data_IF_133089051842
#
_entry.id   IF_133089051842
#
_cell.length_a   1.000
_cell.length_b   1.000
_cell.length_c   1.000
_cell.angle_alpha   90.00
_cell.angle_beta   90.00
_cell.angle_gamma   90.00
#
_symmetry.space_group_name_H-M   'P 1'
#
loop_
_entity.id
_entity.type
_entity.pdbx_description
1 polymer ?
#
# COMPACT_ATOMS: atom_id res chain seq x y z
N UNK A 1 23.46 76.23 -5.41
CA UNK A 1 24.56 76.29 -6.76
C UNK A 1 24.49 74.86 -7.38
N UNK A 2 23.66 75.04 -8.78
CA UNK A 2 23.53 74.30 -9.25
C UNK A 2 24.12 73.60 -10.81
N UNK A 3 23.94 72.81 -11.20
CA UNK A 3 24.81 72.22 -12.40
C UNK A 3 24.22 70.23 -12.16
N UNK A 4 23.14 70.39 -13.63
CA UNK A 4 22.96 70.29 -14.78
C UNK A 4 22.80 69.00 -15.46
N UNK A 5 21.69 68.71 -15.95
CA UNK A 5 21.51 67.92 -16.89
C UNK A 5 22.57 67.21 -17.91
N UNK A 6 21.96 66.25 -18.59
CA UNK A 6 22.20 65.75 -19.94
C UNK A 6 21.35 64.48 -20.45
N UNK A 7 20.33 64.73 -21.26
CA UNK A 7 19.33 64.15 -21.70
C UNK A 7 20.60 63.73 -23.21
N UNK A 8 20.52 62.46 -23.47
CA UNK A 8 20.79 61.74 -24.68
C UNK A 8 19.29 61.23 -25.85
N UNK A 9 18.66 61.97 -26.19
CA UNK A 9 18.09 61.71 -26.94
C UNK A 9 19.03 60.62 -28.27
N UNK A 10 18.24 59.79 -28.48
CA UNK A 10 19.06 58.93 -30.08
C UNK A 10 17.36 58.62 -30.66
N UNK A 11 17.72 58.84 -32.13
CA UNK A 11 16.32 58.77 -33.06
C UNK A 11 16.23 57.17 -33.04
N UNK A 12 14.92 56.72 -34.02
CA UNK A 12 14.84 55.29 -34.77
C UNK A 12 15.60 55.34 -36.13
N UNK A 13 15.85 54.21 -36.71
CA UNK A 13 16.47 53.80 -38.08
C UNK A 13 15.58 53.13 -38.42
N UNK A 14 13.78 53.05 -39.40
CA UNK A 14 13.42 52.17 -40.18
C UNK A 14 14.38 51.71 -41.18
N UNK A 15 14.59 50.20 -41.18
CA UNK A 15 14.82 49.41 -41.84
C UNK A 15 13.97 48.04 -42.52
N UNK A 16 13.50 48.99 -43.70
CA UNK A 16 12.55 47.85 -44.60
C UNK A 16 13.51 46.49 -44.98
N UNK A 17 13.47 45.36 -44.78
CA UNK A 17 13.54 44.55 -45.76
C UNK A 17 12.18 43.32 -46.16
N UNK A 18 11.52 43.30 -46.72
CA UNK A 18 11.15 42.19 -47.93
C UNK A 18 11.12 40.57 -47.73
N UNK A 19 9.86 40.48 -48.00
CA UNK A 19 9.18 39.37 -48.34
C UNK A 19 10.06 37.96 -48.61
N UNK A 20 9.51 37.05 -47.96
CA UNK A 20 10.38 35.55 -48.78
C UNK A 20 9.26 34.73 -47.96
N UNK A 21 8.23 33.89 -48.54
CA UNK A 21 7.53 32.77 -48.61
C UNK A 21 8.21 31.76 -48.37
N UNK A 22 7.97 31.18 -47.77
CA UNK A 22 7.84 29.26 -47.35
C UNK A 22 7.33 28.68 -47.00
N UNK A 23 6.26 28.02 -47.71
CA UNK A 23 5.25 27.42 -47.85
C UNK A 23 6.11 25.94 -46.65
N UNK A 24 5.73 25.93 -45.39
CA UNK A 24 5.85 24.84 -44.41
C UNK A 24 4.52 24.26 -44.42
N UNK A 25 4.33 22.69 -44.62
CA UNK A 25 2.93 22.01 -44.86
C UNK A 25 2.77 21.38 -43.48
N UNK A 26 2.00 22.11 -42.98
CA UNK A 26 1.77 21.57 -41.51
C UNK A 26 0.57 20.31 -41.49
N UNK A 27 1.92 19.15 -41.00
CA UNK A 27 1.31 18.32 -40.83
C UNK A 27 0.31 18.02 -39.16
N UNK A 28 -0.87 18.08 -39.54
CA UNK A 28 -1.97 17.95 -38.54
C UNK A 28 -1.19 16.55 -38.14
N UNK A 29 -1.34 16.01 -37.17
CA UNK A 29 -0.82 15.02 -36.30
C UNK A 29 -2.16 15.00 -34.98
N UNK A 30 -3.66 14.36 -35.52
CA UNK A 30 -4.88 14.35 -34.78
C UNK A 30 -4.05 13.33 -33.89
N UNK A 31 -3.57 13.88 -32.47
CA UNK A 31 -2.71 13.52 -31.06
C UNK A 31 -4.33 13.05 -30.64
N UNK A 32 -4.82 12.09 -30.31
CA UNK A 32 -5.93 11.70 -29.27
C UNK A 32 -6.13 12.56 -27.88
N UNK A 33 -6.21 13.30 -27.95
CA UNK A 33 -6.38 14.12 -26.41
C UNK A 33 -6.80 13.13 -25.11
N UNK A 34 -6.06 12.36 -24.69
CA UNK A 34 -6.31 11.56 -23.38
C UNK A 34 -6.25 12.36 -22.54
N UNK A 35 -7.71 13.41 -21.62
CA UNK A 35 -7.15 13.98 -20.43
C UNK A 35 -6.93 12.95 -19.33
N UNK A 36 -5.29 13.29 -19.04
CA UNK A 36 -4.86 12.52 -17.21
C UNK A 36 -3.48 13.10 -17.66
N UNK A 37 -3.27 14.25 -17.05
CA UNK A 37 -1.60 14.76 -16.54
C UNK A 37 -1.81 14.11 -15.20
N UNK A 38 -1.84 13.07 -15.26
CA UNK A 38 -0.78 12.17 -14.06
C UNK A 38 0.79 12.64 -14.41
N UNK A 39 1.00 13.68 -13.20
CA UNK A 39 2.29 14.10 -12.99
C UNK A 39 2.80 12.75 -12.46
N UNK A 40 3.21 11.51 -12.99
CA UNK A 40 3.90 10.45 -12.88
C UNK A 40 5.06 10.53 -12.81
N UNK A 41 6.25 10.97 -11.44
CA UNK A 41 7.19 11.26 -11.75
C UNK A 41 7.53 9.65 -12.35
N UNK A 42 8.35 9.80 -13.16
CA UNK A 42 9.12 8.81 -14.42
C UNK A 42 9.18 7.58 -13.14
N UNK A 43 8.55 6.36 -14.25
CA UNK A 43 8.46 4.87 -13.26
C UNK A 43 9.54 4.35 -12.92
N UNK A 44 10.82 4.97 -12.66
CA UNK A 44 12.47 4.08 -11.95
C UNK A 44 12.77 5.28 -10.85
N UNK A 45 12.03 6.37 -10.28
CA UNK A 45 12.70 7.30 -9.52
C UNK A 45 12.01 6.87 -8.27
N UNK A 46 12.82 6.69 -7.42
CA UNK A 46 12.60 6.54 -5.48
C UNK A 46 12.86 7.14 -4.64
N UNK A 47 12.09 8.13 -4.09
CA UNK A 47 11.97 8.87 -3.40
C UNK A 47 12.28 8.92 -2.09
N UNK A 48 13.34 8.89 -1.20
CA UNK A 48 13.41 9.42 -0.15
C UNK A 48 13.26 9.92 1.01
N UNK A 49 12.47 9.21 2.24
CA UNK A 49 11.72 10.52 2.82
C UNK A 49 12.21 9.98 4.15
N UNK A 50 13.09 11.21 4.86
CA UNK A 50 13.57 10.91 5.99
C UNK A 50 11.98 10.78 7.37
N UNK A 51 12.32 10.50 8.66
CA UNK A 51 11.41 10.62 9.45
C UNK A 51 10.43 11.83 9.87
N UNK A 52 11.47 13.16 10.06
CA UNK A 52 11.13 14.22 10.01
C UNK A 52 10.53 14.59 8.70
N UNK A 53 10.94 14.87 7.73
CA UNK A 53 10.91 15.54 6.48
C UNK A 53 9.29 15.15 6.37
N UNK A 54 8.20 16.09 5.91
CA UNK A 54 6.74 16.46 5.51
C UNK A 54 7.19 15.76 3.99
N UNK A 55 8.07 15.97 3.25
CA UNK A 55 8.07 15.35 1.67
C UNK A 55 7.26 16.47 1.01
N UNK A 56 7.53 16.03 -0.04
CA UNK A 56 6.48 16.77 -1.47
C UNK A 56 5.03 16.64 -1.36
N UNK A 57 4.42 17.46 -1.67
CA UNK A 57 3.06 18.06 -1.98
C UNK A 57 2.29 16.70 -0.59
N UNK A 58 1.99 17.54 0.69
CA UNK A 58 1.37 16.94 1.97
C UNK A 58 -0.01 17.46 1.56
N UNK A 59 -0.83 16.43 2.15
CA UNK A 59 -2.45 16.61 2.45
C UNK A 59 -2.40 17.39 3.62
N UNK A 60 -1.76 17.30 4.66
CA UNK A 60 -1.76 17.72 6.16
C UNK A 60 -0.86 18.38 6.66
N UNK A 61 -0.88 19.49 7.71
CA UNK A 61 0.42 19.38 8.54
C UNK A 61 0.53 17.79 9.57
N UNK A 62 1.62 18.34 9.88
CA UNK A 62 2.20 16.81 11.00
C UNK A 62 0.92 16.27 11.72
N UNK A 63 0.58 15.00 11.90
CA UNK A 63 -0.18 14.18 12.72
C UNK A 63 0.77 13.65 13.58
N UNK A 64 2.09 13.28 13.71
CA UNK A 64 2.71 12.83 14.10
C UNK A 64 3.06 13.38 16.03
N UNK A 65 2.83 12.18 16.71
CA UNK A 65 2.51 12.98 18.23
C UNK A 65 4.53 12.62 18.67
N UNK A 66 4.42 12.83 19.62
CA UNK A 66 5.95 13.56 20.55
C UNK A 66 6.15 11.64 20.86
N UNK A 67 5.70 11.21 20.83
CA UNK A 67 5.93 9.55 21.22
C UNK A 67 6.85 8.66 19.70
N UNK A 68 6.36 9.22 18.91
CA UNK A 68 6.75 8.84 17.29
C UNK A 68 8.19 9.03 17.31
N UNK A 69 8.98 10.38 17.82
CA UNK A 69 9.85 11.09 17.61
C UNK A 69 11.03 10.73 18.68
N UNK A 70 10.69 10.53 19.76
CA UNK A 70 11.88 10.41 21.07
C UNK A 70 12.34 9.32 21.05
N UNK A 71 12.35 8.43 20.94
CA UNK A 71 12.58 6.59 20.43
C UNK A 71 13.21 6.72 19.37
N UNK A 72 14.90 5.78 19.63
CA UNK A 72 15.49 5.57 18.08
C UNK A 72 14.90 3.85 17.95
N UNK A 73 14.34 3.93 17.09
CA UNK A 73 13.43 2.86 16.74
C UNK A 73 14.58 1.66 16.04
N UNK A 74 14.82 0.20 16.53
CA UNK A 74 15.91 -0.90 16.71
C UNK A 74 15.46 -1.12 15.33
N UNK A 75 16.23 -0.95 14.16
CA UNK A 75 15.90 -1.49 13.27
C UNK A 75 15.93 -3.26 12.94
N UNK A 76 15.10 -3.99 12.44
CA UNK A 76 14.63 -5.21 11.92
C UNK A 76 15.98 -5.37 11.22
N UNK A 77 16.87 -6.03 11.89
CA UNK A 77 18.41 -6.78 10.73
C UNK A 77 17.69 -7.64 9.75
N UNK A 78 17.74 -7.31 8.50
CA UNK A 78 17.66 -8.43 7.39
C UNK A 78 18.70 -8.73 6.44
N UNK A 79 18.50 -9.72 6.37
CA UNK A 79 20.25 -10.04 5.81
C UNK A 79 20.05 -9.43 4.49
N UNK A 80 21.02 -8.99 3.79
CA UNK A 80 21.11 -8.01 1.82
C UNK A 80 20.70 -9.12 1.55
N UNK A 81 19.70 -9.07 0.28
CA UNK A 81 18.98 -9.88 -0.56
C UNK A 81 19.04 -8.79 -2.08
N UNK A 82 19.25 -9.29 -3.19
CA UNK A 82 18.96 -8.58 -4.29
C UNK A 82 17.24 -8.43 -4.94
N UNK A 83 17.17 -6.94 -4.16
CA UNK A 83 15.66 -6.99 -4.67
C UNK A 83 14.82 -6.26 -3.26
N UNK A 84 13.51 -5.98 -3.77
CA UNK A 84 13.00 -5.37 -2.40
C UNK A 84 12.10 -6.86 -1.90
N UNK A 85 12.21 -6.75 -0.53
CA UNK A 85 11.79 -8.00 0.27
C UNK A 85 10.24 -7.63 0.47
N UNK A 86 9.27 -8.49 0.04
CA UNK A 86 8.11 -8.43 0.74
C UNK A 86 7.95 -9.31 2.11
N UNK A 87 7.44 -8.70 3.15
CA UNK A 87 6.71 -9.08 4.18
C UNK A 87 5.81 -8.82 4.83
N UNK A 88 4.71 -9.99 4.97
CA UNK A 88 3.00 -9.91 5.52
C UNK A 88 3.08 -8.90 6.44
N UNK A 89 1.95 -8.03 6.31
CA UNK A 89 1.42 -6.87 7.04
C UNK A 89 1.33 -7.00 8.85
N UNK A 90 0.79 -8.76 8.47
CA UNK A 90 0.56 -9.39 9.97
C UNK A 90 1.83 -9.50 10.79
N UNK A 91 3.01 -9.86 10.17
CA UNK A 91 4.04 -10.26 11.21
C UNK A 91 4.65 -9.69 11.95
N UNK A 92 4.37 -10.49 13.62
CA UNK A 92 4.85 -10.06 14.24
C UNK A 92 6.03 -9.01 14.66
N UNK A 93 6.35 -7.70 15.10
CA UNK A 93 7.22 -6.86 15.30
C UNK A 93 7.72 -6.79 14.01
N UNK A 94 6.94 -6.34 13.29
CA UNK A 94 7.40 -5.61 11.68
C UNK A 94 6.83 -3.85 12.41
N UNK A 95 6.34 -3.98 13.16
CA UNK A 95 5.76 -2.41 13.46
C UNK A 95 6.29 -2.44 14.78
N UNK A 96 6.39 -1.20 15.27
CA UNK A 96 6.51 -0.83 16.67
C UNK A 96 5.59 0.51 16.91
N UNK A 97 5.65 0.74 18.27
CA UNK A 97 4.94 2.10 19.05
C UNK A 97 5.17 2.17 19.94
N UNK A 98 3.98 2.93 21.18
CA UNK A 98 4.38 2.52 22.62
C UNK A 98 3.38 2.31 23.19
N UNK A 99 3.06 1.26 24.31
CA UNK A 99 1.80 1.26 24.95
C UNK A 99 1.00 1.93 24.98
N UNK A 100 -0.54 2.10 24.62
CA UNK A 100 -1.45 3.21 25.31
C UNK A 100 -1.13 4.14 25.19
N UNK A 101 -0.48 4.72 23.87
CA UNK A 101 -0.21 5.74 22.67
C UNK A 101 0.06 5.25 21.33
N UNK A 102 -1.30 6.47 21.11
CA UNK A 102 -0.89 6.13 19.32
C UNK A 102 0.19 7.24 18.86
N UNK A 103 1.17 6.82 17.43
CA UNK A 103 2.43 7.25 16.90
C UNK A 103 1.55 8.99 16.39
N UNK A 104 0.17 8.79 15.92
CA UNK A 104 -0.27 9.55 14.98
C UNK A 104 -1.77 10.33 15.74
N UNK A 105 -1.97 11.31 15.72
CA UNK A 105 -3.55 12.23 16.06
C UNK A 105 -4.22 12.12 15.04
N UNK A 106 -4.84 10.56 15.50
CA UNK A 106 -6.29 10.89 14.16
C UNK A 106 -7.17 11.73 14.18
N UNK A 107 -7.94 12.16 14.86
CA UNK A 107 -8.39 13.33 15.47
C UNK A 107 -8.16 14.66 14.68
N UNK A 108 -7.02 14.76 15.00
CA UNK A 108 -6.39 15.98 14.38
C UNK A 108 -6.39 15.44 12.72
N UNK A 109 -6.15 15.00 12.25
CA UNK A 109 -5.99 14.20 10.81
C UNK A 109 -6.93 13.71 10.05
N UNK A 110 -8.42 13.76 10.32
CA UNK A 110 -9.76 13.89 10.22
C UNK A 110 -10.06 15.00 10.04
N UNK A 111 -9.81 16.23 11.00
CA UNK A 111 -9.73 17.22 10.81
C UNK A 111 -9.64 18.69 10.15
N UNK A 112 -8.38 18.20 9.65
CA UNK A 112 -7.65 18.51 8.53
C UNK A 112 -7.56 18.09 6.90
N UNK A 113 -8.65 17.14 7.42
CA UNK A 113 -9.17 16.06 5.98
C UNK A 113 -10.91 16.95 5.97
N UNK A 114 -11.29 17.06 7.18
CA UNK A 114 -12.38 17.23 6.35
C UNK A 114 -12.71 18.86 6.40
N UNK A 115 -11.88 19.96 6.77
CA UNK A 115 -11.86 21.60 6.74
C UNK A 115 -11.64 21.96 5.07
N UNK A 116 -10.92 20.80 4.08
CA UNK A 116 -11.19 21.14 3.16
C UNK A 116 -11.59 20.28 2.13
N UNK A 117 -12.47 20.26 1.35
CA UNK A 117 -13.14 19.14 0.83
C UNK A 117 -12.54 19.29 -0.65
N UNK A 118 -11.60 19.54 -1.13
CA UNK A 118 -11.39 19.44 -2.22
C UNK A 118 -9.85 18.53 -2.07
N UNK A 119 -9.15 18.62 -1.07
CA UNK A 119 -8.36 17.20 -0.12
C UNK A 119 -9.44 16.20 -0.10
N UNK A 120 -10.08 16.40 0.94
CA UNK A 120 -10.40 15.37 1.42
C UNK A 120 -11.60 13.93 0.09
N UNK A 121 -11.84 14.70 -0.74
CA UNK A 121 -12.10 13.99 -1.77
C UNK A 121 -11.33 13.48 -2.93
N UNK A 122 -10.32 14.16 -2.27
CA UNK A 122 -8.53 13.63 -3.65
C UNK A 122 -7.93 12.32 -2.30
N UNK A 123 -8.13 12.68 -1.29
CA UNK A 123 -7.92 11.44 0.11
C UNK A 123 -9.04 10.23 -0.42
N UNK A 124 -10.14 10.76 -0.34
CA UNK A 124 -11.19 9.55 -0.16
C UNK A 124 -10.93 8.42 -1.92
N UNK A 125 -10.89 9.49 -2.96
CA UNK A 125 -10.37 8.46 -4.39
C UNK A 125 -9.65 7.95 -3.88
N UNK A 126 -7.88 8.20 -3.32
CA UNK A 126 -6.98 7.07 -3.47
C UNK A 126 -7.22 6.14 -2.40
N UNK A 127 -7.97 6.06 -1.22
CA UNK A 127 -8.26 5.11 -0.81
C UNK A 127 -9.45 4.28 -0.76
N UNK A 128 -10.10 4.44 -1.85
CA UNK A 128 -10.96 4.04 -2.64
C UNK A 128 -12.65 4.49 -1.10
N UNK A 129 -12.56 4.97 -0.83
CA UNK A 129 -13.77 5.17 0.41
C UNK A 129 -14.95 6.64 -0.19
N UNK A 130 -15.97 6.37 0.17
CA UNK A 130 -16.70 8.30 0.16
C UNK A 130 -15.94 9.13 0.84
N UNK A 131 -16.14 10.31 0.43
CA UNK A 131 -15.25 11.39 1.48
C UNK A 131 -16.18 12.01 2.94
N UNK A 132 -17.69 11.10 2.97
CA UNK A 132 -18.24 10.91 4.26
C UNK A 132 -17.70 10.21 5.28
N UNK A 133 -17.13 9.09 4.68
CA UNK A 133 -16.50 7.76 5.42
C UNK A 133 -14.80 7.94 5.87
N UNK A 134 -14.45 9.34 5.34
CA UNK A 134 -13.13 10.11 5.92
C UNK A 134 -12.88 9.20 7.70
N UNK A 135 -13.55 10.20 8.63
CA UNK A 135 -13.68 9.54 9.82
C UNK A 135 -13.74 8.64 10.36
N UNK A 136 -14.85 7.47 9.66
CA UNK A 136 -14.83 6.16 10.41
C UNK A 136 -13.80 5.48 9.66
N UNK A 137 -13.35 5.81 8.46
CA UNK A 137 -12.11 4.84 7.97
C UNK A 137 -10.76 5.06 8.67
N UNK A 138 -10.65 6.37 8.72
CA UNK A 138 -9.18 6.92 9.61
C UNK A 138 -8.87 6.36 10.94
N UNK A 139 -10.52 6.06 11.57
CA UNK A 139 -10.66 5.89 13.13
C UNK A 139 -10.33 4.44 12.97
N UNK A 140 -10.83 3.29 11.97
CA UNK A 140 -10.82 1.64 12.00
C UNK A 140 -9.06 1.44 11.36
N UNK A 141 -8.10 2.63 11.36
CA UNK A 141 -6.59 2.05 11.10
C UNK A 141 -6.43 2.15 12.43
N UNK A 142 -5.12 1.54 12.96
CA UNK A 142 -4.22 1.40 13.50
C UNK A 142 -2.77 2.21 13.78
N UNK A 143 -3.01 3.39 14.71
CA UNK A 143 -1.17 3.81 14.72
C UNK A 143 -0.36 2.84 15.12
N UNK A 144 0.41 3.20 14.26
CA UNK A 144 2.23 1.93 14.55
C UNK A 144 3.38 2.98 14.07
N UNK A 145 4.39 2.90 14.72
CA UNK A 145 5.66 3.07 13.93
C UNK A 145 6.60 2.10 12.82
N UNK A 146 7.10 2.25 12.09
CA UNK A 146 7.74 1.71 11.00
C UNK A 146 8.91 1.16 11.76
N UNK A 147 9.54 -0.76 11.62
CA UNK A 147 10.57 -0.74 12.13
C UNK A 147 11.86 -1.23 10.99
N UNK A 148 11.15 -1.28 9.86
CA UNK A 148 12.34 -1.33 8.80
C UNK A 148 12.07 0.05 7.65
N UNK A 149 13.26 0.53 7.20
CA UNK A 149 12.63 1.29 5.65
C UNK A 149 11.88 0.37 4.50
N UNK A 150 10.73 1.27 4.45
CA UNK A 150 9.49 0.64 3.66
C UNK A 150 9.30 1.22 2.69
N UNK A 151 8.99 0.51 1.69
CA UNK A 151 9.02 0.98 0.21
C UNK A 151 7.02 1.04 0.17
N UNK A 152 7.00 2.16 -0.15
CA UNK A 152 5.16 2.52 -0.49
C UNK A 152 5.22 3.15 -2.35
N UNK A 153 3.70 2.99 -2.53
CA UNK A 153 3.85 4.35 -3.09
C UNK A 153 2.82 5.20 -2.42
N UNK A 154 3.85 6.55 -2.78
CA UNK A 154 3.15 8.18 -1.82
C UNK A 154 2.34 8.32 -2.44
N UNK A 155 1.09 9.24 -2.21
CA UNK A 155 0.34 10.46 -2.85
C UNK A 155 0.27 11.49 -2.16
N UNK A 156 0.70 12.31 -3.06
CA UNK A 156 0.57 13.79 -2.44
C UNK A 156 -0.60 14.43 -3.47
N UNK A 157 -0.88 15.60 -2.81
CA UNK A 157 -1.61 16.95 -3.23
C UNK A 157 -1.33 17.89 -3.64
N UNK A 158 -1.32 18.57 -5.32
CA UNK A 158 -0.37 19.56 -5.73
C UNK A 158 -1.69 20.19 -6.73
N UNK A 159 -2.03 21.42 -6.01
CA UNK A 159 -2.74 21.91 -7.10
C UNK A 159 -4.32 21.81 -7.74
N UNK A 160 -4.70 21.33 -6.80
CA UNK A 160 -6.33 20.65 -6.88
C UNK A 160 -6.25 19.12 -7.21
N UNK A 161 -4.99 18.47 -6.85
CA UNK A 161 -4.80 17.01 -7.73
C UNK A 161 -3.99 16.19 -6.89
N UNK A 162 -4.51 14.49 -7.03
CA UNK A 162 -3.29 14.24 -6.28
C UNK A 162 -1.89 13.96 -7.17
N UNK A 163 -1.04 14.12 -6.79
CA UNK A 163 0.42 13.49 -7.28
C UNK A 163 0.86 11.93 -6.62
N UNK A 164 1.49 11.29 -7.43
CA UNK A 164 1.89 9.57 -7.24
C UNK A 164 3.44 9.41 -7.21
N UNK A 165 4.14 9.28 -6.65
CA UNK A 165 5.52 8.54 -6.64
C UNK A 165 5.89 7.53 -5.89
N UNK A 166 6.83 6.91 -6.09
CA UNK A 166 7.03 5.17 -5.17
C UNK A 166 8.44 6.51 -4.07
N UNK A 167 8.35 6.00 -2.77
CA UNK A 167 9.21 6.47 -1.82
C UNK A 167 9.55 5.29 -0.75
N UNK A 168 10.63 5.56 -0.57
CA UNK A 168 11.20 4.77 0.88
C UNK A 168 10.99 5.71 1.87
N UNK A 169 10.14 5.24 2.82
CA UNK A 169 9.92 5.30 4.34
C UNK A 169 11.27 5.20 5.42
N UNK A 170 11.57 5.69 5.66
CA UNK A 170 12.76 5.73 6.86
C UNK A 170 11.85 4.72 8.27
N UNK A 171 12.60 3.87 8.61
CA UNK A 171 12.19 3.16 9.59
C UNK A 171 11.64 4.67 10.80
N UNK A 172 10.84 4.23 12.24
CA UNK A 172 10.80 5.37 12.95
C UNK A 172 9.50 5.75 12.35
N UNK A 173 9.39 5.92 11.15
CA UNK A 173 8.04 6.42 10.24
C UNK A 173 6.83 6.42 11.07
N UNK A 174 6.06 7.50 11.53
CA UNK A 174 4.54 6.85 11.89
C UNK A 174 3.77 7.01 10.93
N UNK A 175 3.05 5.66 10.57
CA UNK A 175 1.79 5.76 9.76
C UNK A 175 0.86 4.62 10.55
N UNK A 176 -0.38 4.95 10.19
CA UNK A 176 -1.51 4.05 9.65
C UNK A 176 -2.22 2.95 9.30
N UNK A 177 -2.22 1.93 9.66
CA UNK A 177 -1.82 0.46 8.94
C UNK A 177 -3.74 0.09 8.92
N UNK A 178 -4.26 -0.56 8.07
CA UNK A 178 -5.36 -1.42 7.97
C UNK A 178 -5.06 -2.51 8.39
N UNK A 179 -6.36 -3.14 8.53
CA UNK A 179 -6.66 -4.55 9.22
C UNK A 179 -5.66 -5.81 8.58
N UNK A 180 -5.28 -5.09 7.41
CA UNK A 180 -4.55 -6.18 6.82
C UNK A 180 -2.61 -6.02 6.86
N UNK A 181 -2.33 -4.86 7.92
CA UNK A 181 -1.29 -4.32 7.77
C UNK A 181 -0.63 -3.81 7.09
N UNK A 182 -1.18 -3.12 6.23
CA UNK A 182 -0.67 -2.66 5.00
C UNK A 182 -0.44 -1.05 5.54
N UNK A 183 0.54 -0.15 5.29
CA UNK A 183 0.38 1.31 5.66
C UNK A 183 -0.08 1.76 4.54
N UNK A 184 -1.34 2.97 5.40
CA UNK A 184 -2.46 3.52 4.37
C UNK A 184 -2.74 4.98 4.54
N UNK A 185 -1.65 5.17 5.47
CA UNK A 185 -1.30 7.83 5.32
C UNK A 185 -0.24 7.22 6.28
N UNK A 186 0.68 8.47 6.04
CA UNK A 186 1.62 8.73 6.59
C UNK A 186 1.46 10.00 7.54
N UNK A 187 1.99 9.62 8.58
CA UNK A 187 1.54 11.00 9.24
C UNK A 187 2.47 12.09 9.50
N UNK A 188 3.39 12.17 9.11
CA UNK A 188 4.22 13.45 8.86
C UNK A 188 3.76 14.29 7.59
N UNK A 189 2.96 14.05 6.60
CA UNK A 189 2.42 14.85 6.19
C UNK A 189 0.88 14.23 5.43
N UNK A 190 -0.19 13.73 6.45
CA UNK A 190 -0.81 13.08 5.47
C UNK A 190 -1.15 12.36 5.02
N UNK A 191 -0.56 11.94 3.95
CA UNK A 191 -0.36 11.57 2.57
C UNK A 191 -0.83 10.03 2.63
N UNK A 192 -2.29 9.50 1.65
CA UNK A 192 -2.40 8.12 1.52
C UNK A 192 -1.56 7.57 0.77
N UNK A 193 -1.56 6.16 1.27
CA UNK A 193 -0.22 5.65 1.28
C UNK A 193 -0.66 4.30 0.13
N UNK A 194 -0.16 3.84 -0.79
CA UNK A 194 -0.91 2.62 -1.57
C UNK A 194 0.39 1.24 -1.78
N UNK A 195 0.20 0.05 -2.23
CA UNK A 195 1.58 -0.71 -2.04
C UNK A 195 2.61 -0.56 -2.87
N UNK A 196 3.88 -0.46 -2.37
CA UNK A 196 5.07 -0.41 -3.84
C UNK A 196 4.36 -1.41 -4.46
N UNK A 197 4.51 -0.16 -6.38
CA UNK A 197 4.74 -0.46 -7.45
C UNK A 197 6.12 -1.69 -7.74
N UNK A 198 6.31 -2.30 -8.08
CA UNK A 198 7.30 -3.61 -8.57
C UNK A 198 8.06 -2.65 -9.65
N UNK A 199 9.55 -2.25 -9.80
CA UNK A 199 10.26 -1.65 -10.57
C UNK A 199 11.01 -2.36 -11.18
N UNK A 200 11.14 -2.70 -12.44
CA UNK A 200 12.50 -3.19 -13.08
C UNK A 200 13.52 -2.51 -13.05
N UNK A 201 14.52 -3.03 -12.52
CA UNK A 201 15.81 -2.60 -12.91
C UNK A 201 16.38 -1.99 -11.45
N UNK A 202 17.76 -0.81 -11.07
CA UNK A 202 17.98 -0.56 -10.29
C UNK A 202 17.19 0.97 -10.54
N UNK A 203 16.31 1.18 -9.61
CA UNK A 203 15.67 2.48 -9.45
C UNK A 203 16.70 3.44 -9.00
N UNK A 204 16.81 4.72 -9.58
CA UNK A 204 17.63 6.26 -9.09
C UNK A 204 16.79 6.18 -8.20
N UNK A 205 17.27 6.79 -7.06
CA UNK A 205 17.08 7.76 -5.56
C UNK A 205 17.14 8.79 -6.13
N UNK A 206 16.06 9.74 -5.42
CA UNK A 206 15.92 11.11 -5.04
C UNK A 206 16.01 10.98 -3.65
N UNK A 207 15.96 12.36 -3.27
CA UNK A 207 16.21 12.74 -1.68
C UNK A 207 17.54 12.91 -0.55
N UNK A 208 17.43 13.21 0.44
CA UNK A 208 18.34 13.11 1.12
C UNK A 208 18.52 11.74 1.75
N UNK A 209 19.33 11.04 1.78
CA UNK A 209 19.46 9.29 2.44
C UNK A 209 19.97 9.54 3.85
N UNK A 210 19.39 9.25 4.69
CA UNK A 210 20.15 8.77 6.24
C UNK A 210 20.77 7.95 6.68
N UNK A 211 21.39 8.07 7.60
CA UNK A 211 22.48 7.24 7.97
C UNK A 211 21.80 5.86 8.54
N UNK A 212 22.70 4.60 7.74
CA UNK A 212 22.27 3.50 7.65
C UNK A 212 21.10 3.76 6.89
N UNK A 213 20.47 3.86 5.82
CA UNK A 213 20.35 3.77 4.28
C UNK A 213 21.13 2.18 3.78
N UNK A 214 20.13 1.59 3.45
CA UNK A 214 20.30 0.42 2.67
C UNK A 214 19.85 -0.06 1.88
N UNK A 215 19.62 -0.16 0.82
CA UNK A 215 18.75 -0.72 -0.48
C UNK A 215 18.48 -1.88 -0.58
N UNK A 216 19.49 -2.98 -0.20
CA UNK A 216 18.79 -3.85 0.05
C UNK A 216 18.25 -4.42 1.65
N UNK A 217 17.82 -3.27 2.05
CA UNK A 217 17.49 -3.68 3.16
C UNK A 217 15.74 -3.23 2.98
N UNK A 218 15.31 -2.43 2.37
CA UNK A 218 14.28 -2.08 2.13
C UNK A 218 13.01 -2.89 2.12
N UNK A 219 12.05 -2.86 2.56
CA UNK A 219 10.71 -4.08 2.20
C UNK A 219 9.77 -2.97 1.82
N UNK A 220 9.12 -4.27 1.56
CA UNK A 220 7.70 -3.84 0.75
C UNK A 220 6.76 -4.70 1.71
N UNK A 221 5.44 -4.02 2.23
CA UNK A 221 4.73 -4.58 3.27
C UNK A 221 3.34 -5.28 2.37
N UNK A 222 3.26 -6.53 1.92
CA UNK A 222 2.15 -7.11 1.30
C UNK A 222 0.94 -7.35 2.67
N UNK A 223 -0.14 -7.49 1.95
CA UNK A 223 -1.72 -7.39 2.88
C UNK A 223 -1.67 -8.70 3.40
N UNK A 224 -2.16 -8.98 4.78
CA UNK A 224 -2.52 -10.49 5.12
C UNK A 224 -3.23 -10.86 4.13
N UNK A 225 -3.40 -12.77 4.22
CA UNK A 225 -4.45 -13.36 3.38
C UNK A 225 -5.92 -13.36 4.22
N UNK A 226 -5.62 -13.06 5.38
CA UNK A 226 -7.23 -12.36 6.29
C UNK A 226 -6.92 -11.37 7.24
N UNK A 227 -7.86 -10.59 7.25
CA UNK A 227 -8.19 -9.28 8.08
C UNK A 227 -7.56 -10.40 9.52
N UNK A 228 -6.93 -9.10 10.29
CA UNK A 228 -6.55 -9.39 11.42
C UNK A 228 -7.11 -8.41 12.40
N UNK A 229 -7.31 -9.04 13.61
CA UNK A 229 -7.97 -8.16 14.65
C UNK A 229 -7.15 -7.31 15.35
N UNK A 230 -5.91 -7.88 15.60
CA UNK A 230 -4.59 -7.18 16.37
C UNK A 230 -3.46 -7.49 15.56
N UNK A 231 -2.65 -6.39 16.24
CA UNK A 231 -1.36 -6.39 15.24
C UNK A 231 -0.36 -6.57 16.47
N UNK A 232 1.02 -7.62 16.43
CA UNK A 232 1.94 -7.67 17.60
C UNK A 232 2.92 -6.83 17.46
N UNK A 233 3.09 -5.95 17.90
CA UNK A 233 4.39 -4.46 17.81
C UNK A 233 4.85 -5.14 18.82
N UNK A 234 6.52 -4.02 18.64
CA UNK A 234 7.30 -3.77 19.71
C UNK A 234 7.56 -3.00 20.20
N UNK A 235 7.05 -2.41 21.27
CA UNK A 235 7.16 -1.39 22.15
C UNK A 235 8.66 -0.62 22.53
N UNK A 236 8.75 1.00 21.82
CA UNK A 236 9.78 1.15 21.21
C UNK A 236 10.72 1.76 22.76
N UNK A 237 10.59 1.77 23.07
CA UNK A 237 10.73 2.78 24.71
C UNK A 237 11.67 1.54 25.59
N UNK A 238 10.80 0.09 25.38
CA UNK A 238 11.82 -0.94 26.50
C UNK A 238 11.30 -2.06 26.08
N UNK A 239 11.04 -2.59 24.64
CA UNK A 239 11.36 -3.44 23.77
C UNK A 239 10.72 -4.81 24.33
N UNK A 240 9.58 -4.28 24.68
CA UNK A 240 8.59 -5.44 25.29
C UNK A 240 7.95 -5.43 23.92
N UNK A 241 6.89 -6.68 23.95
CA UNK A 241 6.19 -7.29 22.54
C UNK A 241 4.44 -6.71 23.54
N UNK A 242 3.80 -6.24 22.67
CA UNK A 242 2.39 -6.27 22.67
C UNK A 242 1.81 -6.51 21.83
N UNK A 243 0.60 -6.47 21.97
CA UNK A 243 -0.59 -6.68 21.30
C UNK A 243 -1.56 -5.47 21.36
N UNK A 244 -1.79 -5.16 19.77
CA UNK A 244 -2.58 -3.78 19.65
C UNK A 244 -3.81 -4.13 18.78
N UNK A 245 -4.57 -3.81 19.43
CA UNK A 245 -5.67 -3.98 18.63
C UNK A 245 -6.27 -3.29 17.69
N UNK A 246 -6.49 -3.87 16.24
CA UNK A 246 -7.20 -2.60 15.52
C UNK A 246 -7.83 -1.77 15.32
N UNK A 247 -7.79 -0.61 14.84
CA UNK A 247 -8.24 0.55 15.02
C UNK A 247 -7.42 1.94 15.96
N UNK A 248 -7.81 2.65 16.04
CA UNK A 248 -7.45 3.63 16.33
C UNK A 248 -7.32 3.99 18.18
N UNK A 249 -7.97 3.31 18.80
CA UNK A 249 -7.73 3.11 20.25
C UNK A 249 -7.00 2.22 20.83
N UNK A 250 -5.87 2.47 21.54
CA UNK A 250 -4.28 2.09 22.16
C UNK A 250 -4.84 1.83 23.80
N UNK A 251 -6.21 2.23 24.17
CA UNK A 251 -6.19 2.16 25.50
C UNK A 251 -6.32 0.33 26.12
N UNK A 252 -6.13 -0.39 24.88
CA UNK A 252 -6.62 -1.75 25.26
C UNK A 252 -5.03 -2.53 24.94
N UNK A 253 -3.82 -1.84 24.61
CA UNK A 253 -2.74 -2.61 24.46
C UNK A 253 -2.63 -3.51 26.06
N UNK A 254 -1.72 -4.41 25.25
CA UNK A 254 -1.23 -5.46 26.76
C UNK A 254 0.00 -5.96 25.92
N UNK A 255 0.79 -6.10 27.03
CA UNK A 255 2.03 -6.89 27.03
C UNK A 255 1.81 -8.58 27.02
N UNK A 256 2.82 -9.02 25.92
CA UNK A 256 2.73 -10.60 25.81
C UNK A 256 3.66 -10.78 25.13
N UNK A 257 3.77 -12.22 25.69
CA UNK A 257 5.50 -12.87 25.19
C UNK A 257 5.76 -12.86 24.12
N UNK A 258 6.95 -12.81 23.31
CA UNK A 258 7.56 -12.85 22.35
C UNK A 258 7.00 -13.87 21.57
N UNK A 259 5.88 -13.48 20.39
CA UNK A 259 5.92 -14.90 19.50
C UNK A 259 6.95 -15.72 19.07
N UNK A 260 6.76 -17.13 19.11
CA UNK A 260 7.75 -17.76 18.61
C UNK A 260 7.75 -17.88 17.14
N UNK A 261 8.50 -18.42 16.69
CA UNK A 261 9.13 -18.59 15.04
C UNK A 261 8.30 -19.29 14.42
N UNK A 262 7.32 -19.33 13.87
CA UNK A 262 6.68 -20.28 13.19
C UNK A 262 7.19 -21.31 12.45
N UNK A 263 8.07 -22.32 12.98
CA UNK A 263 8.87 -23.70 12.48
C UNK A 263 7.98 -24.01 10.96
N UNK A 264 8.46 -23.80 9.42
CA UNK A 264 8.25 -24.25 8.71
C UNK A 264 7.48 -25.58 9.22
N UNK A 265 6.08 -25.83 7.92
CA UNK A 265 5.68 -27.16 8.47
C UNK A 265 6.56 -27.78 7.92
N UNK A 266 6.76 -28.86 8.69
CA UNK A 266 7.99 -30.15 7.90
C UNK A 266 6.80 -30.71 6.91
N UNK A 267 7.03 -30.72 5.91
CA UNK A 267 7.01 -31.32 4.84
C UNK A 267 7.15 -32.91 4.73
N UNK A 268 7.44 -33.30 5.66
CA UNK A 268 7.67 -35.08 5.67
C UNK A 268 6.33 -35.51 5.74
N UNK A 269 6.65 -36.38 4.54
CA UNK A 269 4.82 -37.47 4.95
C UNK A 269 5.17 -38.29 6.13
N UNK A 270 4.22 -38.59 7.12
CA UNK A 270 4.47 -39.57 8.11
C UNK A 270 5.38 -40.69 7.55
N UNK A 271 6.45 -40.88 8.21
CA UNK A 271 6.80 -42.06 8.21
C UNK A 271 5.92 -43.25 8.79
N UNK A 272 5.71 -44.23 7.58
CA UNK A 272 5.21 -45.65 8.73
C UNK A 272 5.88 -45.75 9.81
N UNK A 273 5.32 -45.95 10.80
CA UNK A 273 5.90 -47.09 12.15
C UNK A 273 5.57 -47.81 11.81
N UNK A 274 6.98 -48.66 11.59
CA UNK A 274 7.18 -49.99 11.71
C UNK A 274 6.61 -50.29 13.76
N UNK A 275 5.80 -50.95 13.44
CA UNK A 275 5.57 -51.82 14.47
C UNK A 275 4.78 -53.40 14.43
N UNK A 276 5.86 -54.08 15.14
CA UNK A 276 5.64 -55.19 14.92
C UNK A 276 5.81 -56.68 14.33
N UNK A 277 7.17 -57.28 15.28
CA UNK A 277 7.94 -58.28 14.85
C UNK A 277 6.94 -59.66 14.94
N UNK A 278 6.63 -60.34 13.93
CA UNK A 278 5.65 -61.52 14.07
C UNK A 278 6.26 -62.66 13.05
N UNK A 279 6.62 -63.96 13.23
CA UNK A 279 7.73 -64.44 12.73
C UNK A 279 6.67 -65.30 11.59
N UNK A 280 7.61 -66.03 10.67
CA UNK A 280 7.10 -66.01 9.28
C UNK A 280 6.33 -67.62 9.54
N UNK A 281 5.11 -68.17 9.21
CA UNK A 281 4.83 -69.01 8.50
C UNK A 281 5.48 -69.28 7.14
N UNK A 282 5.63 -70.84 7.14
CA UNK A 282 6.42 -71.96 6.00
C UNK A 282 5.41 -71.95 4.97
N UNK A 283 6.15 -72.06 3.38
CA UNK A 283 5.55 -72.17 2.33
C UNK A 283 5.89 -73.98 2.05
N UNK A 284 4.48 -74.37 1.67
CA UNK A 284 4.66 -75.57 0.83
C UNK A 284 4.57 -75.21 -0.52
N UNK A 285 5.74 -75.71 -1.39
CA UNK A 285 6.13 -76.00 -2.91
C UNK A 285 4.93 -76.71 -3.51
N UNK A 286 4.66 -76.21 -4.91
CA UNK A 286 4.39 -77.17 -5.78
C UNK A 286 4.15 -76.47 -6.98
N UNK A 287 5.15 -76.74 -7.93
CA UNK A 287 5.06 -76.70 -9.50
C UNK A 287 3.78 -76.55 -10.15
N UNK A 288 3.64 -75.99 -10.83
CA UNK A 288 3.77 -76.53 -12.59
C UNK A 288 3.13 -75.30 -13.48
N UNK A 289 4.47 -75.20 -14.71
CA UNK A 289 4.42 -75.07 -16.15
C UNK A 289 2.73 -74.58 -16.41
N UNK A 290 2.49 -73.61 -17.17
CA UNK A 290 2.33 -73.92 -19.19
C UNK A 290 1.92 -72.11 -19.20
N UNK A 291 3.04 -71.57 -20.32
CA UNK A 291 2.40 -70.69 -21.40
C UNK A 291 1.75 -71.36 -22.34
N UNK A 292 1.21 -70.92 -23.52
CA UNK A 292 1.55 -69.60 -23.87
C UNK A 292 0.19 -68.62 -24.69
N UNK A 293 0.03 -67.80 -25.10
CA UNK A 293 0.43 -67.36 -26.78
C UNK A 293 -0.98 -66.55 -26.89
N UNK A 294 -0.90 -65.05 -27.56
CA UNK A 294 -1.16 -64.51 -28.49
C UNK A 294 -2.35 -64.33 -28.72
N UNK A 295 -2.28 -62.77 -29.55
CA UNK A 295 -3.38 -62.08 -30.31
C UNK A 295 -4.11 -60.69 -29.31
N UNK A 296 -3.01 -59.68 -29.99
CA UNK A 296 -3.84 -58.45 -30.84
C UNK A 296 -4.87 -57.82 -30.37
N UNK A 297 -4.88 -56.39 -30.33
CA UNK A 297 -5.47 -55.67 -31.35
C UNK A 297 -6.82 -55.61 -31.16
N UNK A 298 -6.98 -53.89 -31.04
CA UNK A 298 -8.26 -52.93 -31.56
C UNK A 298 -8.60 -52.03 -30.81
N UNK A 299 -8.22 -50.42 -30.98
CA UNK A 299 -8.84 -49.24 -30.71
C UNK A 299 -10.10 -49.14 -32.07
N UNK A 300 -10.86 -48.84 -31.56
CA UNK A 300 -11.39 -47.49 -32.25
C UNK A 300 -12.26 -46.95 -30.92
N UNK A 301 -12.31 -45.33 -31.41
CA UNK A 301 -12.59 -43.82 -31.69
C UNK A 301 -14.11 -43.97 -31.05
N UNK A 302 -14.94 -43.01 -31.48
CA UNK A 302 -15.93 -41.61 -31.67
C UNK A 302 -16.94 -41.78 -30.15
N UNK A 303 -16.92 -40.76 -29.43
CA UNK A 303 -18.29 -39.80 -30.47
C UNK A 303 -18.93 -39.17 -29.14
N UNK A 304 -18.79 -37.64 -29.13
CA UNK A 304 -19.52 -36.29 -28.83
C UNK A 304 -21.05 -36.65 -28.37
N UNK A 305 -21.03 -35.83 -26.83
CA UNK A 305 -21.91 -34.89 -26.87
C UNK A 305 -22.20 -34.20 -25.96
N UNK A 306 -21.69 -32.92 -25.91
CA UNK A 306 -22.47 -31.92 -25.22
C UNK A 306 -24.12 -32.01 -25.28
N UNK A 307 -24.39 -31.56 -23.55
CA UNK A 307 -25.69 -30.79 -23.89
C UNK A 307 -25.74 -29.62 -22.79
N UNK A 308 -26.02 -28.26 -23.43
CA UNK A 308 -26.79 -27.27 -22.68
C UNK A 308 -27.00 -26.71 -21.18
N UNK A 309 -26.35 -25.42 -20.95
CA UNK A 309 -27.00 -24.82 -20.19
C UNK A 309 -28.56 -24.38 -20.33
N UNK A 310 -29.10 -24.02 -19.09
CA UNK A 310 -29.73 -22.79 -18.82
C UNK A 310 -29.31 -21.89 -18.45
N UNK A 311 -29.83 -20.27 -18.59
CA UNK A 311 -29.68 -19.19 -18.37
C UNK A 311 -30.81 -19.42 -17.20
N UNK A 312 -30.48 -18.59 -16.16
CA UNK A 312 -31.66 -18.04 -14.99
C UNK A 312 -31.59 -16.24 -14.86
N UNK A 313 -32.57 -15.93 -14.96
CA UNK A 313 -32.55 -14.15 -14.82
C UNK A 313 -32.85 -14.55 -13.50
N UNK A 314 -32.33 -13.33 -13.00
CA UNK A 314 -32.22 -12.92 -11.60
C UNK A 314 -33.10 -11.64 -11.78
N UNK A 315 -34.27 -11.49 -11.12
CA UNK A 315 -34.87 -10.57 -11.71
C UNK A 315 -34.32 -9.51 -9.99
N UNK A 316 -34.47 -8.00 -10.19
CA UNK A 316 -34.04 -6.64 -9.16
C UNK A 316 -35.40 -7.11 -8.60
N UNK A 317 -35.42 -6.84 -7.34
CA UNK A 317 -36.93 -6.15 -6.74
C UNK A 317 -36.63 -4.63 -6.63
N UNK A 318 -37.47 -4.40 -6.88
CA UNK A 318 -37.87 -2.46 -6.58
C UNK A 318 -38.54 -2.45 -5.63
N UNK A 319 -37.68 -1.72 -4.47
CA UNK A 319 -38.47 -0.83 -3.62
C UNK A 319 -38.94 0.09 -3.81
N UNK A 320 -40.64 -0.05 -3.35
CA UNK A 320 -41.15 1.22 -3.41
C UNK A 320 -41.20 1.63 -2.28
N UNK A 321 -40.84 3.09 -1.96
CA UNK A 321 -40.54 3.97 -0.66
C UNK A 321 -42.04 5.08 -1.04
N UNK A 322 -42.71 4.73 -0.12
CA UNK A 322 -43.93 5.45 0.15
C UNK A 322 -43.87 6.58 1.40
N UNK A 323 -43.85 7.86 0.62
CA UNK A 323 -43.95 9.18 1.39
C UNK A 323 -45.03 9.46 2.28
N UNK A 324 -44.92 9.28 3.96
CA UNK A 324 -46.09 10.13 4.46
C UNK A 324 -45.39 11.54 4.53
N UNK A 325 -46.43 12.63 4.74
CA UNK A 325 -46.25 14.32 4.70
C UNK A 325 -46.84 14.29 6.07
N UNK A 326 -45.81 14.49 7.10
CA UNK A 326 -45.86 14.77 8.14
C UNK A 326 -46.24 16.29 8.39
N UNK A 327 -47.09 16.60 9.35
CA UNK A 327 -47.56 18.20 9.79
C UNK A 327 -46.46 19.28 10.33
N UNK A 328 -46.89 20.18 10.29
CA UNK A 328 -46.27 21.38 10.88
C UNK A 328 -46.56 21.52 12.45
N UNK A 329 -45.34 21.91 13.02
CA UNK A 329 -45.79 22.47 14.53
C UNK A 329 -45.24 23.79 14.76
N UNK A 330 -45.80 24.86 14.46
CA UNK A 330 -45.77 26.23 14.86
C UNK A 330 -45.64 26.33 17.24
N UNK A 331 -44.49 26.90 16.93
CA UNK A 331 -44.43 27.05 18.71
C UNK A 331 -43.35 28.56 18.85
N UNK A 332 -43.89 29.42 18.75
CA UNK A 332 -42.94 30.35 19.52
C UNK A 332 -43.59 30.91 21.18
N UNK A 333 -43.34 31.73 21.74
CA UNK A 333 -41.74 33.11 21.55
C UNK A 333 -40.48 32.66 22.37
#
# INVERSE_FOLDING_TARGET
MPGLRRESTVRPSTGTFVTACALATALIVVGCVGSGDESTQSSGELFLQPVAAQGPDPFTDSTQTSMATSAPVTRTQQPARSGVRSISGGTPGLYGGTAGSGSCDVNRQIGELTADRAKGRAFAQVEGVSEDSIPSYLRSLTSVVLRADTRVTNHGYRDGRTTTYQSVLQSGTAVLVDTRGVPRVRCACGNPLTPARATSGDAVTSGRPWSGYRHGQVVAVVPTPRVITHITIIDIVDNTWIERRCGHDTRHDHVVPRPQPVAPASTHPPSPSESDSGAPPSWPDASQRTDPSTGESASPSDESSAPDSPATDCATPTATATVTPGVPVTGTP
#
